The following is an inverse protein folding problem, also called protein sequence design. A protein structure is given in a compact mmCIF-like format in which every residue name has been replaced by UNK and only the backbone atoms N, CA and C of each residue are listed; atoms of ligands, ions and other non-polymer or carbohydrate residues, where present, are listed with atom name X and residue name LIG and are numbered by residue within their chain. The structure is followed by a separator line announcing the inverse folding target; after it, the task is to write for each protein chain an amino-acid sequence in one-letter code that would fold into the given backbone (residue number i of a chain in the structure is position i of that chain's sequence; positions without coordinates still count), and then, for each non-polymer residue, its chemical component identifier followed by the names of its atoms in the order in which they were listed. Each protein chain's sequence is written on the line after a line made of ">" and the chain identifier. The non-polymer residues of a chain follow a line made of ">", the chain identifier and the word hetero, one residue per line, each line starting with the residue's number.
data_IF_572320320870
#
_entry.id   IF_572320320870
#
_cell.length_a   1.000
_cell.length_b   1.000
_cell.length_c   1.000
_cell.angle_alpha   90.00
_cell.angle_beta   90.00
_cell.angle_gamma   90.00
#
_symmetry.space_group_name_H-M   'P 1'
#
loop_
_entity.id
_entity.type
_entity.pdbx_description
1 polymer ?
#
# COMPACT_ATOMS: atom_id res chain seq x y z
N UNK A 1 -32.23 -15.49 13.44
CA UNK A 1 -32.18 -15.31 12.43
C UNK A 1 -30.44 -14.43 11.89
N UNK A 2 -30.22 -14.85 10.72
CA UNK A 2 -28.77 -14.54 10.14
C UNK A 2 -28.69 -13.59 9.60
N UNK A 3 -27.16 -12.76 10.32
CA UNK A 3 -27.02 -11.27 9.72
C UNK A 3 -27.27 -11.03 8.25
N UNK A 4 -26.55 -12.38 7.51
CA UNK A 4 -26.20 -12.11 5.82
C UNK A 4 -28.27 -12.08 5.68
N UNK A 5 -29.10 -12.48 5.56
CA UNK A 5 -30.53 -12.41 5.61
C UNK A 5 -31.40 -11.30 5.33
N UNK A 6 -30.60 -10.89 6.92
CA UNK A 6 -31.10 -9.66 7.03
C UNK A 6 -30.94 -8.49 6.35
N UNK A 7 -29.63 -8.14 6.24
CA UNK A 7 -28.86 -7.45 4.71
C UNK A 7 -29.83 -7.30 3.36
N UNK A 8 -29.50 -9.04 2.95
CA UNK A 8 -30.08 -8.91 1.67
C UNK A 8 -31.74 -8.60 1.92
N UNK A 9 -32.38 -8.51 2.63
CA UNK A 9 -33.81 -8.25 3.05
C UNK A 9 -34.16 -6.47 2.88
N UNK A 10 -33.11 -5.81 3.87
CA UNK A 10 -32.97 -4.57 4.04
C UNK A 10 -32.57 -4.03 2.70
N UNK A 11 -31.51 -4.59 1.89
CA UNK A 11 -30.45 -3.72 1.02
C UNK A 11 -31.99 -3.54 -0.15
N UNK A 12 -32.42 -4.92 -0.28
CA UNK A 12 -33.82 -4.97 -1.02
C UNK A 12 -34.61 -4.07 -1.32
N UNK A 13 -35.23 -3.57 0.50
CA UNK A 13 -36.39 -2.86 0.44
C UNK A 13 -36.11 -1.66 0.39
N UNK A 14 -34.62 -1.07 0.23
CA UNK A 14 -33.94 -0.07 0.00
C UNK A 14 -33.79 0.22 -1.60
N UNK A 15 -33.45 -0.70 -2.70
CA UNK A 15 -33.39 -0.46 -3.69
C UNK A 15 -34.22 -0.38 -3.96
N UNK A 16 -35.67 -1.03 -3.46
CA UNK A 16 -36.89 -1.19 -4.14
C UNK A 16 -37.76 0.86 -3.77
N UNK A 17 -37.45 1.10 -2.89
CA UNK A 17 -37.81 2.44 -2.03
C UNK A 17 -37.30 3.06 -2.78
N UNK A 18 -36.24 3.43 -3.45
CA UNK A 18 -35.17 4.52 -4.06
C UNK A 18 -35.87 3.97 -5.82
N UNK A 19 -36.19 3.13 -6.40
CA UNK A 19 -36.79 2.42 -7.16
C UNK A 19 -37.77 3.55 -7.98
N UNK A 20 -38.65 3.64 -7.04
CA UNK A 20 -40.21 3.91 -7.13
C UNK A 20 -40.12 5.74 -7.68
N UNK A 21 -39.35 6.44 -7.03
CA UNK A 21 -39.60 8.15 -7.91
C UNK A 21 -38.59 7.65 -9.24
N UNK A 22 -37.55 6.52 -9.31
CA UNK A 22 -36.94 6.66 -10.73
C UNK A 22 -37.61 6.10 -11.62
N UNK A 23 -38.85 5.32 -11.17
CA UNK A 23 -39.22 4.77 -12.30
C UNK A 23 -40.53 5.38 -12.56
N UNK A 24 -41.12 6.04 -11.87
CA UNK A 24 -41.93 7.44 -11.99
C UNK A 24 -41.05 8.09 -12.91
N UNK A 25 -39.95 8.70 -12.71
CA UNK A 25 -39.19 10.00 -13.60
C UNK A 25 -38.95 9.29 -15.28
N UNK A 26 -38.89 8.23 -15.14
CA UNK A 26 -38.93 7.18 -16.32
C UNK A 26 -40.01 7.34 -17.15
N UNK A 27 -41.22 6.81 -16.25
CA UNK A 27 -42.62 7.17 -16.96
C UNK A 27 -42.91 7.87 -17.22
N UNK A 28 -42.88 9.35 -16.94
CA UNK A 28 -42.82 11.24 -16.79
C UNK A 28 -41.89 11.14 -18.24
N UNK A 29 -40.80 10.66 -17.99
CA UNK A 29 -39.84 10.91 -19.43
C UNK A 29 -40.53 10.14 -20.91
N UNK A 30 -41.10 9.49 -20.68
CA UNK A 30 -41.24 8.58 -21.91
C UNK A 30 -42.82 9.20 -22.52
N UNK A 31 -43.56 9.82 -21.35
CA UNK A 31 -44.78 10.54 -22.25
C UNK A 31 -44.53 11.57 -22.69
N UNK A 32 -43.32 12.27 -22.63
CA UNK A 32 -42.92 13.38 -22.92
C UNK A 32 -41.79 13.18 -24.28
N UNK A 33 -41.26 12.32 -24.21
CA UNK A 33 -40.04 12.09 -25.42
C UNK A 33 -41.11 10.38 -26.02
N UNK A 34 -41.95 10.36 -27.55
CA UNK A 34 -42.17 9.37 -28.06
C UNK A 34 -41.30 8.03 -28.34
N UNK A 35 -39.98 8.83 -29.02
CA UNK A 35 -38.97 7.73 -28.92
C UNK A 35 -38.47 7.30 -27.94
N UNK A 36 -38.56 7.33 -26.34
CA UNK A 36 -38.44 6.91 -25.56
C UNK A 36 -39.45 5.49 -24.94
N UNK A 37 -40.85 6.56 -25.14
CA UNK A 37 -42.07 5.52 -25.66
C UNK A 37 -42.01 4.69 -25.91
N UNK A 38 -41.72 4.04 -27.60
CA UNK A 38 -41.27 3.61 -27.96
C UNK A 38 -40.64 2.37 -27.97
N UNK A 39 -39.23 2.62 -26.89
CA UNK A 39 -38.33 2.27 -27.06
C UNK A 39 -38.78 1.12 -25.43
N UNK A 40 -39.82 1.45 -24.51
CA UNK A 40 -40.60 0.89 -23.50
C UNK A 40 -41.58 -0.03 -24.37
N UNK A 41 -42.19 0.23 -25.30
CA UNK A 41 -42.93 0.02 -25.69
C UNK A 41 -42.04 -1.87 -26.75
N UNK A 42 -41.09 -1.31 -27.13
CA UNK A 42 -39.97 -2.35 -27.98
C UNK A 42 -39.41 -3.60 -26.91
N UNK A 43 -39.04 -3.34 -25.50
CA UNK A 43 -38.65 -3.77 -24.59
C UNK A 43 -39.98 -4.81 -24.04
N UNK A 44 -40.95 -4.55 -23.44
CA UNK A 44 -41.70 -5.03 -22.77
C UNK A 44 -42.56 -5.90 -23.74
N UNK A 45 -42.62 -5.45 -25.41
CA UNK A 45 -42.76 -6.71 -26.58
C UNK A 45 -42.11 -7.32 -26.38
N UNK A 46 -40.36 -7.24 -26.52
CA UNK A 46 -39.48 -8.49 -26.02
C UNK A 46 -39.47 -9.18 -25.37
N UNK A 47 -39.63 -8.71 -23.92
CA UNK A 47 -39.73 -9.20 -22.27
C UNK A 47 -41.02 -10.19 -22.26
N UNK A 48 -42.15 -9.82 -23.24
CA UNK A 48 -43.46 -10.10 -22.66
C UNK A 48 -43.66 -10.19 -21.41
N UNK A 49 -43.43 -8.80 -20.93
CA UNK A 49 -43.63 -8.06 -19.61
C UNK A 49 -44.62 -7.00 -20.27
N UNK A 50 -45.56 -6.66 -18.98
CA UNK A 50 -46.21 -5.33 -19.49
C UNK A 50 -45.05 -3.60 -19.05
N UNK A 51 -45.12 -2.80 -20.13
CA UNK A 51 -44.12 -1.44 -20.01
C UNK A 51 -44.13 -0.96 -18.47
N UNK A 52 -45.04 -1.30 -17.56
CA UNK A 52 -44.96 -0.47 -16.47
C UNK A 52 -44.17 -1.24 -15.57
N UNK A 53 -44.13 -2.93 -15.84
CA UNK A 53 -43.15 -3.76 -15.12
C UNK A 53 -41.52 -4.01 -15.50
N UNK A 54 -41.64 -3.30 -16.69
CA UNK A 54 -40.41 -2.98 -17.29
C UNK A 54 -39.54 -2.11 -16.57
N UNK A 55 -40.35 -0.80 -16.76
CA UNK A 55 -40.19 0.28 -16.28
C UNK A 55 -39.64 -0.38 -14.97
N UNK A 56 -40.22 -0.59 -13.99
CA UNK A 56 -39.84 -0.79 -12.17
C UNK A 56 -38.48 -1.57 -12.58
N UNK A 57 -38.28 -2.89 -13.54
CA UNK A 57 -37.15 -3.30 -13.55
C UNK A 57 -35.93 -2.81 -13.72
N UNK A 58 -36.12 -1.49 -15.10
CA UNK A 58 -35.15 -0.82 -15.58
C UNK A 58 -34.65 0.14 -14.10
N UNK A 59 -35.60 0.84 -13.31
CA UNK A 59 -35.37 1.58 -12.56
C UNK A 59 -34.50 0.78 -11.20
N UNK A 60 -35.26 -0.67 -11.22
CA UNK A 60 -34.02 -1.45 -9.66
C UNK A 60 -32.73 -1.61 -9.98
N UNK A 61 -32.51 -2.15 -11.76
CA UNK A 61 -31.27 -2.61 -12.06
C UNK A 61 -30.15 -0.98 -11.97
N UNK A 62 -31.04 0.06 -12.30
CA UNK A 62 -30.24 1.06 -12.63
C UNK A 62 -29.99 1.87 -10.94
N UNK A 63 -30.66 1.87 -10.00
CA UNK A 63 -30.10 1.95 -8.58
C UNK A 63 -29.36 0.99 -7.62
N UNK A 64 -29.32 -0.05 -8.38
CA UNK A 64 -29.03 -1.46 -7.86
C UNK A 64 -26.84 -1.12 -8.40
N UNK A 65 -26.73 -0.92 -10.07
CA UNK A 65 -25.57 -0.93 -10.65
C UNK A 65 -24.98 0.60 -10.22
N UNK A 66 -25.89 1.74 -9.74
CA UNK A 66 -25.51 2.63 -9.24
C UNK A 66 -24.41 2.56 -7.02
N UNK A 67 -25.84 2.06 -6.60
CA UNK A 67 -25.15 1.29 -5.73
C UNK A 67 -24.06 0.92 -5.39
N UNK A 68 -23.89 -0.64 -6.23
CA UNK A 68 -22.67 -1.40 -6.37
C UNK A 68 -21.66 -0.50 -7.13
N UNK A 69 -21.37 -0.08 -8.05
CA UNK A 69 -20.97 0.84 -8.48
C UNK A 69 -20.04 1.86 -7.49
N UNK A 70 -20.63 2.77 -6.73
CA UNK A 70 -20.61 3.70 -5.55
C UNK A 70 -19.43 3.05 -4.31
N UNK A 71 -20.26 1.42 -4.29
CA UNK A 71 -19.63 0.75 -3.16
C UNK A 71 -18.12 0.17 -3.57
N UNK A 72 -17.81 -0.06 -4.98
CA UNK A 72 -17.01 -0.82 -5.45
C UNK A 72 -15.90 0.61 -5.30
N UNK A 73 -16.27 1.68 -6.24
CA UNK A 73 -15.58 2.83 -5.65
C UNK A 73 -14.99 3.66 -3.91
N UNK A 74 -16.04 3.38 -3.22
CA UNK A 74 -15.95 3.50 -2.26
C UNK A 74 -15.10 2.70 -1.34
N UNK A 75 -14.43 1.13 -1.87
CA UNK A 75 -13.65 0.12 -1.51
C UNK A 75 -12.30 0.50 -2.03
N UNK A 76 -12.49 0.93 -3.35
CA UNK A 76 -11.02 0.97 -3.94
C UNK A 76 -10.49 2.21 -3.07
N UNK A 77 -11.04 3.43 -2.87
CA UNK A 77 -10.91 4.81 -2.23
C UNK A 77 -10.04 4.34 -0.81
N UNK A 78 -11.06 3.50 -0.27
CA UNK A 78 -10.63 2.96 1.49
C UNK A 78 -9.42 2.14 1.63
N UNK A 79 -9.22 1.48 0.33
CA UNK A 79 -7.65 0.54 0.27
C UNK A 79 -6.62 1.32 -0.03
N UNK A 80 -6.62 2.20 -1.24
CA UNK A 80 -5.70 3.14 -1.56
C UNK A 80 -5.22 4.47 -0.03
N UNK A 81 -6.36 4.56 0.47
CA UNK A 81 -5.58 5.61 1.13
C UNK A 81 -5.04 4.79 2.64
N UNK A 82 -5.61 3.40 2.54
CA UNK A 82 -4.29 2.41 4.28
C UNK A 82 -2.90 2.00 3.19
N UNK A 83 -3.29 2.04 2.84
CA UNK A 83 -1.62 1.71 1.22
C UNK A 83 -1.22 3.03 1.36
N UNK A 84 -1.25 4.16 1.26
CA UNK A 84 -0.68 5.17 1.73
C UNK A 84 -0.23 5.70 2.95
N UNK A 85 -0.77 4.91 3.91
CA UNK A 85 -0.62 5.44 5.22
C UNK A 85 0.91 4.34 5.75
N UNK A 86 0.39 3.04 5.18
CA UNK A 86 1.42 2.08 5.59
C UNK A 86 2.89 2.41 4.65
N UNK A 87 2.77 3.05 3.24
CA UNK A 87 3.90 4.19 2.90
C UNK A 87 4.57 4.73 3.31
N UNK A 88 3.72 5.84 3.91
CA UNK A 88 3.93 7.12 4.73
C UNK A 88 4.68 6.54 6.08
N UNK A 89 4.29 5.36 6.54
CA UNK A 89 4.63 5.11 7.87
C UNK A 89 6.17 4.07 7.83
N UNK A 90 6.74 3.85 6.44
CA UNK A 90 7.58 2.92 5.76
C UNK A 90 8.61 4.15 5.39
N UNK A 91 8.37 5.47 4.99
CA UNK A 91 9.45 6.21 4.87
C UNK A 91 9.46 6.83 5.58
N UNK A 92 9.02 6.91 6.82
CA UNK A 92 9.66 7.72 8.34
C UNK A 92 10.51 6.17 8.73
N UNK A 93 10.50 5.38 8.67
CA UNK A 93 11.31 4.04 9.16
C UNK A 93 12.48 4.22 8.62
N UNK A 94 12.37 4.69 7.29
CA UNK A 94 13.85 4.79 6.63
C UNK A 94 15.23 5.60 6.85
N UNK A 95 14.61 6.87 7.73
CA UNK A 95 16.02 8.17 7.88
C UNK A 95 16.69 7.02 9.26
N UNK A 96 15.95 6.52 10.11
CA UNK A 96 16.36 5.74 11.45
C UNK A 96 16.70 4.55 10.39
N UNK A 97 16.18 3.71 10.01
CA UNK A 97 17.52 2.62 9.66
C UNK A 97 18.48 3.05 9.03
N UNK A 98 18.70 3.73 8.06
CA UNK A 98 19.84 4.75 7.67
C UNK A 98 20.91 4.81 8.31
N UNK A 99 20.22 5.52 9.76
CA UNK A 99 20.67 6.41 10.43
C UNK A 99 21.80 4.96 11.33
N UNK A 100 20.72 3.96 12.06
CA UNK A 100 21.63 2.71 12.23
C UNK A 100 22.55 2.62 11.67
N UNK A 101 22.70 2.15 10.46
CA UNK A 101 23.38 1.24 9.75
C UNK A 101 24.15 2.49 9.38
N UNK A 102 24.54 3.64 9.29
CA UNK A 102 25.64 4.43 9.35
C UNK A 102 26.16 4.34 10.55
N UNK A 103 25.90 5.01 11.42
CA UNK A 103 26.18 3.90 12.65
C UNK A 103 27.05 2.66 13.26
N UNK A 104 26.65 1.71 12.69
CA UNK A 104 27.15 0.15 12.41
C UNK A 104 28.30 0.41 11.53
N UNK A 105 28.26 0.80 10.57
CA UNK A 105 29.39 0.98 9.56
C UNK A 105 30.64 1.92 10.06
N UNK A 106 30.39 2.87 10.85
CA UNK A 106 31.44 3.78 11.22
C UNK A 106 31.96 3.30 12.31
N UNK A 107 31.53 1.97 13.43
CA UNK A 107 32.09 1.72 14.51
C UNK A 107 32.77 0.55 13.85
N UNK A 108 32.33 -0.12 12.75
CA UNK A 108 32.95 -1.20 12.25
C UNK A 108 34.64 -0.85 11.58
N UNK A 109 34.65 0.62 10.88
CA UNK A 109 35.44 1.02 10.57
C UNK A 109 36.52 1.55 11.54
N UNK A 110 36.06 2.38 12.59
CA UNK A 110 36.73 2.66 13.58
C UNK A 110 37.28 1.48 14.32
N UNK A 111 36.56 0.58 14.45
CA UNK A 111 37.44 -1.16 15.00
C UNK A 111 38.67 -1.33 13.72
N UNK A 112 38.13 -1.63 12.52
CA UNK A 112 39.31 -1.75 11.52
C UNK A 112 40.50 -0.74 11.61
N UNK A 113 40.47 0.35 11.29
CA UNK A 113 41.76 1.37 11.38
C UNK A 113 42.16 1.06 12.96
N UNK A 114 41.87 1.10 13.93
CA UNK A 114 42.09 1.11 15.46
C UNK A 114 43.26 -0.24 15.12
N UNK A 115 42.57 -1.66 14.74
CA UNK A 115 43.01 -2.96 15.15
C UNK A 115 44.38 -2.59 13.72
N UNK A 116 44.71 -1.87 12.72
CA UNK A 116 45.23 -1.77 11.49
C UNK A 116 46.43 -0.91 12.33
N UNK A 117 46.39 0.32 12.84
CA UNK A 117 47.24 1.46 13.58
C UNK A 117 47.93 0.62 14.83
N UNK A 118 47.24 -0.54 15.65
CA UNK A 118 47.81 -1.09 16.75
C UNK A 118 48.50 -2.39 16.05
N UNK A 119 48.62 -2.89 15.03
CA UNK A 119 49.27 -3.74 14.32
C UNK A 119 50.74 -3.05 13.69
N UNK A 120 50.67 -2.07 13.33
CA UNK A 120 51.61 -1.28 12.48
C UNK A 120 52.87 -0.19 13.62
N UNK A 121 51.96 -0.25 14.90
CA UNK A 121 52.65 -0.03 15.62
C UNK A 121 53.17 -0.89 16.36
N UNK A 122 52.91 -2.20 16.71
CA UNK A 122 53.78 -3.22 17.13
C UNK A 122 54.83 -3.45 16.41
N UNK A 123 54.63 -3.43 14.77
CA UNK A 123 55.68 -4.11 14.07
C UNK A 123 56.74 -3.01 13.81
N UNK A 124 56.24 -1.67 14.44
CA UNK A 124 57.52 -0.85 14.21
C UNK A 124 58.21 -1.09 15.66
N UNK A 125 57.60 -1.07 16.57
CA UNK A 125 58.00 -1.43 17.97
C UNK A 125 58.94 -2.54 18.10
N UNK A 126 58.61 -3.55 17.68
CA UNK A 126 59.43 -5.10 17.15
C UNK A 126 60.65 -4.53 16.46
N UNK A 127 60.11 -4.02 15.37
CA UNK A 127 61.82 -3.65 14.61
C UNK A 127 62.80 -2.61 15.36
N UNK A 128 62.07 -1.77 16.00
CA UNK A 128 63.48 -1.08 17.15
C UNK A 128 64.11 -1.34 17.77
N UNK A 129 63.22 -2.71 18.92
CA UNK A 129 63.79 -3.17 20.00
C UNK A 129 65.04 -4.19 19.29
N UNK A 130 64.41 -4.80 17.98
CA UNK A 130 65.15 -6.04 17.12
C UNK A 130 66.78 -5.12 16.95
N UNK A 131 66.58 -3.54 16.75
CA UNK A 131 67.80 -3.04 15.79
C UNK A 131 68.81 -2.66 17.28
N UNK A 132 67.85 -2.50 18.37
CA UNK A 132 68.69 -2.05 19.14
C UNK A 132 69.48 -3.22 19.84
N UNK A 133 68.92 -4.49 20.64
CA UNK A 133 69.21 -5.89 19.98
C UNK A 133 70.38 -6.41 19.48
N UNK A 134 70.39 -5.85 17.93
CA UNK A 134 71.50 -6.23 17.49
C UNK A 134 72.94 -4.68 17.96
N UNK A 135 72.43 -3.37 17.90
CA UNK A 135 73.42 -2.18 18.34
C UNK A 135 73.87 -2.78 19.78
N UNK A 136 73.25 -3.50 20.70
CA UNK A 136 73.91 -3.83 21.52
C UNK A 136 74.57 -5.14 21.71
N UNK A 137 74.92 -5.64 21.17
CA UNK A 137 75.37 -6.93 21.05
C UNK A 137 76.88 -6.50 19.83
N UNK A 138 76.79 -5.40 19.37
CA UNK A 138 78.04 -5.03 18.57
C UNK A 138 79.23 -4.40 19.71
N UNK A 139 78.28 -3.58 20.57
CA UNK A 139 79.07 -3.27 21.86
C UNK A 139 79.68 -4.12 22.99
N UNK A 140 79.17 -5.36 23.04
CA UNK A 140 79.73 -6.95 23.63
C UNK A 140 81.10 -7.36 23.10
N UNK A 141 81.01 -6.69 21.78
CA UNK A 141 82.39 -7.72 21.43
C UNK A 141 83.53 -7.07 20.93
N UNK A 142 83.17 -5.10 21.76
CA UNK A 142 84.79 -4.18 22.47
C UNK A 142 85.34 -4.53 23.68
N UNK A 143 84.61 -5.37 24.38
CA UNK A 143 85.24 -5.14 25.62
C UNK A 143 85.72 -6.75 25.98
N UNK A 144 86.66 -7.13 25.37
CA UNK A 144 87.65 -8.40 25.81
C UNK A 144 89.02 -8.12 25.35
N UNK A 145 89.98 -6.97 25.83
CA UNK A 145 91.30 -7.06 26.20
C UNK A 145 91.81 -6.87 27.92
#
# INVERSE_FOLDING_TARGET
>A
MPLFELIYIYGRLAVRSIARPVASGLRKGADMNPKFQQFIVQNAQRTQKDEKKVVDEVAQTLVFSTMAGSALVYYMRRSSEKKERLVEEALKKVPQKVHDRLQQMQEKVSQEVRNELLKELREELLKELREELRGGQDLKVGLHF
#
